data_IF_545404100596
#
_entry.id   IF_545404100596
#
_cell.length_a   1.000
_cell.length_b   1.000
_cell.length_c   1.000
_cell.angle_alpha   90.00
_cell.angle_beta   90.00
_cell.angle_gamma   90.00
#
_symmetry.space_group_name_H-M   'P 1'
#
loop_
_entity.id
_entity.type
_entity.pdbx_description
1 polymer ?
#
# COMPACT_ATOMS: atom_id res chain seq x y z
N UNK A 1 13.14 -27.90 21.69
CA UNK A 1 12.90 -26.67 22.15
C UNK A 1 12.65 -26.22 20.75
N UNK A 2 11.24 -25.32 20.39
CA UNK A 2 10.35 -24.93 19.47
C UNK A 2 11.19 -23.96 18.42
N UNK A 3 11.92 -24.50 17.19
CA UNK A 3 12.55 -23.40 16.23
C UNK A 3 11.79 -22.42 15.71
N UNK A 4 10.89 -21.48 16.57
CA UNK A 4 10.04 -20.79 15.81
C UNK A 4 11.07 -19.12 15.82
N UNK A 5 11.02 -19.08 14.67
CA UNK A 5 11.90 -17.76 14.44
C UNK A 5 10.98 -16.14 13.91
N UNK A 6 10.57 -15.46 15.08
CA UNK A 6 9.24 -14.45 14.50
C UNK A 6 10.46 -13.38 13.70
N UNK A 7 9.60 -12.55 12.78
CA UNK A 7 10.20 -11.70 12.10
C UNK A 7 10.01 -10.60 12.75
N UNK A 8 10.98 -9.92 12.69
CA UNK A 8 10.33 -8.81 13.99
C UNK A 8 9.87 -7.25 12.93
N UNK A 9 10.07 -7.51 11.83
CA UNK A 9 9.27 -6.48 10.83
C UNK A 9 8.00 -6.64 11.38
N UNK A 10 7.41 -7.48 11.38
CA UNK A 10 5.88 -7.97 11.60
C UNK A 10 5.38 -7.97 12.87
N UNK A 11 6.33 -8.15 14.00
CA UNK A 11 5.56 -7.74 15.26
C UNK A 11 5.34 -6.79 16.02
N UNK A 12 4.54 -5.53 15.14
CA UNK A 12 4.05 -4.19 15.46
C UNK A 12 2.82 -4.52 15.21
N UNK A 13 2.12 -5.36 14.20
CA UNK A 13 1.11 -4.86 13.84
C UNK A 13 0.43 -6.22 14.76
N UNK A 14 -0.54 -5.36 15.67
CA UNK A 14 -1.72 -6.01 16.54
C UNK A 14 -2.20 -7.01 16.00
N UNK A 15 -2.83 -6.94 14.20
CA UNK A 15 -3.27 -7.91 13.62
C UNK A 15 -3.03 -9.52 13.81
N UNK A 16 -1.81 -9.18 13.62
CA UNK A 16 -1.12 -10.79 13.23
C UNK A 16 0.38 -10.60 13.22
N UNK A 17 1.21 -11.59 12.99
CA UNK A 17 2.78 -11.59 12.81
C UNK A 17 3.28 -12.74 11.64
N UNK A 18 4.35 -12.28 10.97
CA UNK A 18 4.77 -13.57 10.42
C UNK A 18 5.98 -14.06 11.01
N UNK A 19 6.30 -15.45 11.20
CA UNK A 19 6.93 -16.54 11.47
C UNK A 19 7.54 -17.32 11.10
N UNK A 20 8.97 -18.33 11.01
CA UNK A 20 9.14 -19.28 10.77
C UNK A 20 9.07 -20.53 11.36
N UNK A 21 8.24 -21.74 10.94
CA UNK A 21 8.61 -22.59 11.77
C UNK A 21 9.27 -23.74 10.78
N UNK A 22 10.14 -24.27 11.25
CA UNK A 22 11.07 -25.58 10.75
C UNK A 22 11.41 -25.31 8.90
N UNK A 23 12.18 -23.87 9.28
CA UNK A 23 12.36 -22.95 8.14
C UNK A 23 11.21 -22.49 7.15
N UNK A 24 10.01 -23.09 7.30
CA UNK A 24 8.57 -22.51 6.22
C UNK A 24 8.11 -21.72 7.16
N UNK A 25 7.55 -20.41 6.04
CA UNK A 25 7.15 -19.08 6.53
C UNK A 25 5.29 -19.91 6.90
N UNK A 26 5.20 -18.67 8.01
CA UNK A 26 3.52 -18.57 8.22
C UNK A 26 3.41 -17.49 8.57
N UNK A 27 2.24 -17.15 8.53
CA UNK A 27 1.72 -15.96 9.07
C UNK A 27 0.55 -16.22 10.41
N UNK A 28 0.45 -16.24 11.47
CA UNK A 28 -0.70 -15.48 12.54
C UNK A 28 -1.42 -14.52 11.97
N UNK A 29 -2.94 -14.57 12.37
CA UNK A 29 -4.19 -13.89 12.18
C UNK A 29 -4.02 -13.91 13.99
N UNK A 30 -4.33 -13.06 14.83
CA UNK A 30 -4.63 -12.46 16.00
C UNK A 30 -6.07 -12.56 16.05
N UNK A 31 -6.39 -12.28 17.68
CA UNK A 31 -7.99 -12.90 17.68
C UNK A 31 -8.36 -11.49 17.77
N UNK A 32 -7.65 -10.40 18.19
CA UNK A 32 -8.43 -9.18 17.72
C UNK A 32 -8.94 -8.53 16.81
N UNK A 33 -8.43 -8.91 15.45
CA UNK A 33 -8.35 -9.23 13.75
C UNK A 33 -9.43 -10.87 13.37
N UNK A 34 -9.74 -11.14 14.29
CA UNK A 34 -10.65 -12.13 14.14
C UNK A 34 -12.18 -12.18 13.25
N UNK A 35 -12.42 -11.30 13.54
CA UNK A 35 -14.13 -10.58 13.21
C UNK A 35 -13.60 -9.75 11.26
N UNK A 36 -12.40 -8.80 11.53
CA UNK A 36 -12.53 -8.46 10.30
C UNK A 36 -11.88 -9.35 9.62
N UNK A 37 -10.98 -10.60 9.58
CA UNK A 37 -10.11 -11.67 8.84
C UNK A 37 -11.67 -12.45 8.45
N UNK A 38 -12.05 -12.52 8.90
CA UNK A 38 -13.47 -14.00 8.94
C UNK A 38 -14.97 -13.02 7.84
N UNK A 39 -14.81 -11.48 8.14
CA UNK A 39 -15.62 -11.16 7.13
C UNK A 39 -14.92 -10.99 6.10
N UNK A 40 -13.62 -10.68 6.00
CA UNK A 40 -12.56 -10.50 4.60
C UNK A 40 -12.67 -11.73 3.23
N UNK A 41 -12.74 -12.90 4.33
CA UNK A 41 -12.69 -13.96 3.66
C UNK A 41 -14.41 -14.19 3.01
N UNK A 42 -14.65 -13.99 3.79
CA UNK A 42 -16.58 -14.14 3.71
C UNK A 42 -16.63 -13.43 2.73
N UNK A 43 -16.82 -12.34 2.05
CA UNK A 43 -17.22 -11.06 1.10
C UNK A 43 -16.85 -11.58 -0.48
N UNK A 44 -15.66 -12.78 -0.11
CA UNK A 44 -15.10 -13.19 -1.45
C UNK A 44 -14.52 -12.59 -2.09
N UNK A 45 -13.81 -11.14 -1.05
CA UNK A 45 -12.63 -10.21 -1.97
C UNK A 45 -11.18 -11.22 -1.80
N UNK A 46 -11.09 -11.90 -0.97
CA UNK A 46 -9.74 -12.73 -0.53
C UNK A 46 -9.71 -13.28 -2.21
N UNK A 47 -10.63 -13.98 -2.57
CA UNK A 47 -10.67 -14.88 -3.97
C UNK A 47 -10.96 -14.06 -5.36
N UNK A 48 -11.55 -12.60 -4.92
CA UNK A 48 -10.93 -12.17 -6.28
C UNK A 48 -9.69 -11.76 -5.86
N UNK A 49 -9.13 -11.15 -4.92
CA UNK A 49 -7.75 -10.76 -5.83
C UNK A 49 -6.52 -11.88 -5.92
N UNK A 50 -7.08 -13.20 -5.31
CA UNK A 50 -6.31 -13.98 -5.69
C UNK A 50 -5.72 -14.94 -7.16
N UNK A 51 -7.29 -14.49 -7.43
CA UNK A 51 -7.53 -15.16 -8.81
C UNK A 51 -6.94 -13.85 -9.44
N UNK A 52 -7.19 -12.94 -8.99
CA UNK A 52 -6.31 -11.63 -10.46
C UNK A 52 -4.62 -11.91 -10.09
N UNK A 53 -4.20 -12.24 -9.60
CA UNK A 53 -3.05 -12.31 -8.77
C UNK A 53 -2.80 -11.12 -8.17
N UNK A 54 -3.33 -9.88 -7.68
CA UNK A 54 -3.12 -8.89 -7.15
C UNK A 54 -2.26 -9.05 -5.24
N UNK A 55 -3.38 -10.38 -4.37
CA UNK A 55 -2.23 -10.81 -3.59
C UNK A 55 -2.06 -12.20 -3.54
N UNK A 56 -0.42 -12.34 -2.73
CA UNK A 56 -0.34 -13.63 -2.84
C UNK A 56 -1.35 -14.18 -1.98
N UNK A 57 -1.28 -15.83 -2.78
CA UNK A 57 -1.78 -16.77 -2.26
C UNK A 57 -1.55 -17.32 -1.07
N UNK A 58 -2.87 -17.48 -0.39
CA UNK A 58 -2.13 -18.53 1.40
C UNK A 58 -3.40 -19.37 1.22
N UNK A 59 -3.01 -20.05 2.59
CA UNK A 59 -3.68 -21.56 2.94
C UNK A 59 -4.56 -21.03 4.08
N UNK A 60 -5.20 -21.75 5.27
CA UNK A 60 -4.69 -22.14 6.37
C UNK A 60 -4.04 -23.36 6.62
N UNK A 61 -3.53 -23.19 7.59
CA UNK A 61 -2.57 -24.85 7.88
C UNK A 61 -2.13 -24.74 8.97
N UNK A 62 -3.00 -25.47 10.02
CA UNK A 62 -2.77 -25.81 11.41
C UNK A 62 -1.21 -26.37 11.82
N UNK A 63 -0.96 -26.30 12.89
CA UNK A 63 0.60 -26.61 12.82
C UNK A 63 0.50 -26.99 14.30
N UNK A 64 0.45 -28.75 13.75
CA UNK A 64 0.87 -29.15 15.04
C UNK A 64 1.53 -28.96 16.23
N UNK A 65 1.56 -28.58 17.60
CA UNK A 65 2.69 -28.22 18.12
C UNK A 65 2.95 -26.63 18.40
N UNK A 66 2.30 -25.85 18.24
CA UNK A 66 1.78 -24.84 17.69
C UNK A 66 0.80 -24.10 18.58
N UNK A 67 0.78 -24.06 19.85
CA UNK A 67 -0.23 -22.95 20.28
C UNK A 67 0.03 -21.72 20.47
N UNK A 68 -0.84 -21.15 20.46
CA UNK A 68 -0.81 -19.30 21.26
C UNK A 68 -2.30 -19.07 21.58
N UNK A 69 -2.10 -18.27 22.33
CA UNK A 69 -4.13 -18.51 22.74
C UNK A 69 -4.30 -16.99 22.25
N UNK A 70 -3.44 -16.16 21.78
CA UNK A 70 -3.85 -15.35 20.63
C UNK A 70 -4.11 -15.57 19.21
N UNK A 71 -3.62 -16.67 19.12
CA UNK A 71 -4.01 -17.02 17.69
C UNK A 71 -5.40 -17.54 17.29
N UNK A 72 -5.81 -16.85 16.53
CA UNK A 72 -7.01 -17.21 15.54
C UNK A 72 -7.30 -18.17 14.30
N UNK A 73 -5.87 -17.64 13.93
CA UNK A 73 -5.64 -18.84 12.27
C UNK A 73 -4.35 -18.83 12.09
N UNK A 74 -3.74 -19.78 11.59
CA UNK A 74 -2.76 -19.45 10.91
C UNK A 74 -2.58 -19.90 9.32
N UNK A 75 -1.99 -18.90 8.42
CA UNK A 75 -1.65 -19.12 7.06
C UNK A 75 -0.33 -19.42 6.71
N UNK A 76 -0.22 -20.39 5.70
CA UNK A 76 0.64 -20.45 4.92
C UNK A 76 0.77 -19.55 3.37
N UNK A 77 1.59 -18.65 3.48
CA UNK A 77 1.70 -18.04 2.00
C UNK A 77 2.73 -19.12 0.96
N UNK A 78 2.18 -18.54 -0.12
CA UNK A 78 3.18 -18.62 -1.60
C UNK A 78 4.54 -18.03 -1.23
N UNK A 79 5.70 -19.00 -1.35
CA UNK A 79 7.09 -18.52 -0.81
C UNK A 79 7.34 -17.16 -1.96
N UNK A 80 7.46 -16.31 -1.89
CA UNK A 80 7.95 -14.97 -3.15
C UNK A 80 9.86 -15.31 -2.82
N UNK A 81 10.31 -15.40 -3.93
CA UNK A 81 11.86 -16.17 -4.00
C UNK A 81 12.38 -14.41 -3.35
N UNK A 82 12.53 -13.60 -4.25
CA UNK A 82 13.25 -12.69 -3.98
C UNK A 82 12.25 -11.45 -3.49
N UNK A 83 12.89 -11.30 -2.71
CA UNK A 83 11.99 -9.33 -1.87
C UNK A 83 12.67 -8.31 -2.47
N UNK A 84 12.53 -7.22 -2.66
CA UNK A 84 12.94 -5.88 -3.18
C UNK A 84 12.17 -5.00 -2.25
N UNK A 85 12.83 -4.23 -2.59
CA UNK A 85 12.34 -2.42 -1.37
C UNK A 85 11.94 -1.54 -2.44
N UNK A 86 11.39 -0.71 -2.21
CA UNK A 86 10.94 0.47 -2.77
C UNK A 86 12.02 1.34 -3.58
N UNK A 87 13.18 1.02 -2.34
CA UNK A 87 14.22 2.56 -3.25
C UNK A 87 15.25 1.81 -4.16
N UNK A 88 14.56 0.54 -3.94
CA UNK A 88 15.64 -0.21 -5.85
C UNK A 88 15.18 -0.12 -7.03
N UNK A 89 13.76 -0.33 -6.61
CA UNK A 89 12.89 -0.39 -8.26
C UNK A 89 12.87 1.00 -9.27
N UNK A 90 13.03 0.35 -10.46
CA UNK A 90 12.98 1.15 -11.57
C UNK A 90 11.86 2.13 -11.50
N UNK A 91 11.84 3.09 -12.53
CA UNK A 91 10.36 3.61 -12.37
C UNK A 91 9.45 3.08 -13.03
N UNK A 92 9.16 2.30 -14.05
CA UNK A 92 8.24 1.27 -13.94
C UNK A 92 7.69 0.44 -13.04
N UNK A 93 8.63 -0.49 -12.25
CA UNK A 93 8.48 -1.31 -11.29
C UNK A 93 7.35 -0.32 -9.88
N UNK A 94 7.75 0.98 -9.41
CA UNK A 94 7.48 1.25 -8.91
C UNK A 94 5.81 2.03 -9.33
N UNK A 95 5.85 2.51 -10.89
CA UNK A 95 4.24 3.17 -11.45
C UNK A 95 3.74 1.64 -11.58
N UNK A 96 4.36 0.50 -11.53
CA UNK A 96 3.10 -0.60 -11.91
C UNK A 96 2.43 -1.23 -9.93
N UNK A 97 3.60 -1.16 -8.88
CA UNK A 97 3.63 -1.35 -7.85
C UNK A 97 2.18 -0.04 -7.44
N UNK A 98 2.16 0.94 -7.36
CA UNK A 98 1.44 2.21 -7.13
C UNK A 98 -0.12 1.91 -7.89
N UNK A 99 -0.01 1.52 -9.17
CA UNK A 99 -1.19 1.10 -9.88
C UNK A 99 -1.62 -0.18 -9.21
N UNK A 100 -1.15 -1.15 -8.86
CA UNK A 100 -1.70 -2.54 -8.11
C UNK A 100 -2.37 -1.87 -6.85
N UNK A 101 -1.47 -1.11 -5.97
CA UNK A 101 -2.55 -0.61 -5.02
C UNK A 101 -4.04 -0.31 -5.23
N UNK A 102 -3.38 0.82 -6.21
CA UNK A 102 -5.18 1.75 -6.43
C UNK A 102 -6.30 0.57 -7.01
N UNK A 103 -5.72 -0.46 -8.01
CA UNK A 103 -6.48 -1.08 -8.44
C UNK A 103 -7.02 -2.10 -6.86
N UNK A 104 -5.96 -2.92 -6.30
CA UNK A 104 -6.73 -3.33 -5.03
C UNK A 104 -7.41 -2.34 -4.12
N UNK A 105 -7.34 -1.30 -3.97
CA UNK A 105 -8.11 -0.65 -3.21
C UNK A 105 -9.73 -0.35 -3.42
N UNK A 106 -9.93 -0.15 -5.38
CA UNK A 106 -10.88 -0.09 -6.02
C UNK A 106 -11.46 -1.27 -5.99
N UNK A 107 -11.28 -2.47 -5.71
CA UNK A 107 -11.82 -3.70 -5.85
C UNK A 107 -11.89 -4.34 -4.26
N UNK A 108 -11.58 -3.46 -3.27
CA UNK A 108 -11.98 -3.24 -2.30
C UNK A 108 -12.80 -2.78 -1.68
N UNK A 109 -13.44 -1.88 -1.87
CA UNK A 109 -14.38 -0.73 -1.94
C UNK A 109 -15.45 -1.44 -2.89
N UNK A 110 -15.37 -2.48 -3.57
CA UNK A 110 -16.73 -3.33 -4.49
C UNK A 110 -17.48 -4.24 -3.45
N UNK A 111 -16.58 -5.15 -2.79
CA UNK A 111 -16.97 -5.62 -1.86
C UNK A 111 -16.78 -5.36 -0.37
N UNK A 112 -17.12 -4.24 -0.14
CA UNK A 112 -17.30 -3.72 1.16
C UNK A 112 -16.09 -3.27 2.01
N UNK A 113 -15.09 -3.34 1.62
CA UNK A 113 -13.83 -3.15 2.34
C UNK A 113 -12.74 -1.85 2.06
N UNK A 114 -11.58 -1.52 2.93
CA UNK A 114 -10.62 -1.12 2.41
C UNK A 114 -8.87 -1.18 2.55
N UNK A 115 -8.44 -1.22 2.39
CA UNK A 115 -6.52 -1.16 2.49
C UNK A 115 -6.60 0.07 3.47
N UNK A 116 -6.02 -0.64 4.75
CA UNK A 116 -5.64 0.30 5.65
C UNK A 116 -4.19 0.98 5.70
N UNK A 117 -3.45 -0.38 5.05
CA UNK A 117 -2.19 -0.26 5.00
C UNK A 117 -1.47 -0.28 3.24
N UNK A 118 -1.03 1.24 2.66
CA UNK A 118 -0.92 1.48 1.56
C UNK A 118 0.66 1.81 1.26
N UNK A 119 1.72 1.19 2.57
CA UNK A 119 2.90 1.01 2.21
C UNK A 119 3.74 0.28 0.73
N UNK A 120 4.84 1.04 0.13
CA UNK A 120 4.89 0.30 -1.14
C UNK A 120 5.83 -0.80 -0.02
N UNK A 121 6.67 -1.23 0.84
CA UNK A 121 6.92 -2.48 1.20
C UNK A 121 5.65 -3.46 1.11
N UNK A 122 4.55 -3.43 1.02
CA UNK A 122 3.37 -4.11 1.10
C UNK A 122 3.41 -4.89 -0.30
N UNK A 123 3.78 -4.33 -0.94
CA UNK A 123 4.21 -4.79 -2.62
C UNK A 123 5.76 -5.34 -2.89
N UNK A 124 5.36 -6.79 -3.92
CA UNK A 124 6.50 -7.58 -4.54
C UNK A 124 6.74 -7.72 -5.51
N UNK A 125 7.65 -8.10 -6.25
CA UNK A 125 7.77 -8.84 -7.56
C UNK A 125 7.64 -10.12 -7.32
N UNK A 126 6.86 -10.88 -8.03
CA UNK A 126 6.61 -11.89 -8.05
C UNK A 126 6.40 -12.43 -9.59
N UNK A 127 7.01 -13.02 -10.27
CA UNK A 127 7.53 -13.84 -11.57
C UNK A 127 6.82 -12.58 -12.65
N UNK A 128 7.99 -11.41 -12.56
CA UNK A 128 7.98 -10.02 -13.12
C UNK A 128 6.67 -9.42 -12.77
N UNK A 129 5.69 -9.93 -12.19
CA UNK A 129 4.29 -8.49 -11.78
C UNK A 129 4.45 -8.23 -10.17
N UNK A 130 3.84 -7.08 -9.68
CA UNK A 130 3.80 -6.83 -8.95
C UNK A 130 2.71 -7.37 -8.09
N UNK A 131 2.87 -7.65 -6.36
CA UNK A 131 1.97 -8.67 -5.96
C UNK A 131 1.87 -8.34 -5.06
N UNK A 132 1.03 -8.02 -3.97
CA UNK A 132 0.48 -7.43 -2.50
C UNK A 132 1.11 -8.59 -1.73
N UNK A 133 1.36 -8.72 -0.57
CA UNK A 133 1.60 -9.49 0.09
C UNK A 133 1.12 -9.83 1.67
N UNK A 134 0.83 -8.27 1.80
CA UNK A 134 0.29 -8.63 3.60
C UNK A 134 -1.58 -8.60 3.03
N UNK A 135 -1.77 -9.82 3.74
CA UNK A 135 -3.14 -10.55 3.90
C UNK A 135 -3.99 -9.34 4.92
N UNK A 136 -3.69 -8.80 6.10
CA UNK A 136 -3.89 -8.62 7.44
C UNK A 136 -4.27 -6.67 7.36
N UNK A 137 -3.93 -5.76 5.74
CA UNK A 137 -4.24 -4.81 5.26
C UNK A 137 -5.65 -4.04 5.56
N UNK A 138 -6.82 -5.42 5.16
CA UNK A 138 -8.35 -5.04 4.83
C UNK A 138 -9.06 -5.04 5.70
N UNK A 139 -9.87 -3.82 5.66
CA UNK A 139 -11.04 -4.17 7.14
C UNK A 139 -12.00 -3.58 6.56
N UNK A 140 -13.58 -3.98 7.12
CA UNK A 140 -14.60 -3.57 6.82
C UNK A 140 -14.58 -1.95 6.48
N UNK A 141 -15.04 -1.08 5.09
CA UNK A 141 -14.70 0.39 4.72
C UNK A 141 -15.79 1.02 5.76
N UNK A 142 -15.23 1.40 6.33
CA UNK A 142 -16.26 2.74 6.66
C UNK A 142 -16.41 3.99 5.94
N UNK A 143 -17.68 4.68 6.04
CA UNK A 143 -18.10 5.96 5.08
C UNK A 143 -16.50 6.78 5.02
N UNK A 144 -15.92 7.43 4.32
CA UNK A 144 -15.74 8.52 4.32
C UNK A 144 -14.61 8.32 3.56
N UNK A 145 -12.95 9.03 3.67
CA UNK A 145 -12.17 8.90 3.46
C UNK A 145 -10.84 7.92 3.11
N UNK A 146 -10.08 7.81 2.22
CA UNK A 146 -9.39 6.20 2.55
C UNK A 146 -8.16 6.78 3.62
N UNK A 147 -8.08 5.86 4.31
CA UNK A 147 -7.14 5.80 5.47
C UNK A 147 -5.89 6.03 5.29
N UNK A 148 -5.56 5.51 4.18
CA UNK A 148 -3.77 4.52 3.59
C UNK A 148 -3.66 6.15 2.67
N UNK A 149 -4.47 6.83 2.41
CA UNK A 149 -4.35 8.04 1.30
C UNK A 149 -2.94 8.78 1.27
N UNK A 150 -2.84 9.10 2.79
CA UNK A 150 -1.37 9.84 2.71
C UNK A 150 -0.28 9.07 2.58
N UNK A 151 -0.49 7.97 3.12
CA UNK A 151 0.79 6.63 2.96
C UNK A 151 0.84 6.50 1.20
N UNK A 152 0.20 6.37 0.76
CA UNK A 152 -0.44 5.57 -0.53
C UNK A 152 0.32 7.28 -1.57
N UNK A 153 0.47 8.59 -1.54
CA UNK A 153 0.99 9.72 -1.70
C UNK A 153 2.10 9.93 -1.21
N UNK A 154 2.47 9.22 0.24
CA UNK A 154 4.11 9.37 0.25
C UNK A 154 5.02 8.54 -0.19
N UNK A 155 4.36 7.22 -0.40
CA UNK A 155 5.14 5.51 -0.86
C UNK A 155 5.18 5.65 -2.09
N UNK A 156 4.48 6.47 -3.28
CA UNK A 156 4.27 5.93 -4.39
C UNK A 156 3.94 7.74 -5.26
N UNK A 157 3.47 8.17 -5.29
CA UNK A 157 2.69 9.66 -5.67
C UNK A 157 4.18 10.36 -5.77
N UNK A 158 4.47 10.48 -4.69
CA UNK A 158 5.89 11.70 -4.09
C UNK A 158 6.87 11.10 -4.99
N UNK A 159 7.25 9.63 -4.81
CA UNK A 159 8.69 9.45 -5.77
C UNK A 159 8.21 9.24 -7.33
N UNK A 160 7.46 8.73 -7.53
CA UNK A 160 6.70 9.15 -8.99
C UNK A 160 7.08 10.38 -9.88
N UNK A 161 6.39 11.05 -9.22
CA UNK A 161 5.63 12.82 -9.77
C UNK A 161 7.59 13.51 -9.20
N UNK A 162 8.31 13.01 -8.08
CA UNK A 162 10.01 13.37 -8.62
C UNK A 162 10.59 12.81 -9.85
N UNK A 163 10.66 11.91 -9.78
CA UNK A 163 11.38 10.98 -11.05
C UNK A 163 10.74 11.35 -12.61
N UNK A 164 9.52 11.83 -12.36
CA UNK A 164 8.90 11.99 -13.65
C UNK A 164 9.32 13.77 -14.30
N UNK A 165 9.00 14.18 -13.50
CA UNK A 165 9.18 15.96 -13.48
C UNK A 165 10.51 16.53 -12.96
N UNK A 166 11.46 16.13 -12.36
CA UNK A 166 12.73 16.53 -12.03
C UNK A 166 13.75 15.74 -12.49
N UNK A 167 14.45 14.28 -11.60
CA UNK A 167 15.09 13.64 -11.72
C UNK A 167 15.25 12.00 -11.93
N UNK A 168 15.43 11.44 -12.42
CA UNK A 168 15.38 9.38 -11.81
C UNK A 168 15.75 9.62 -10.58
N UNK A 169 16.86 9.68 -9.99
CA UNK A 169 17.89 10.01 -8.58
C UNK A 169 16.98 9.93 -7.68
N UNK A 170 16.20 11.50 -7.69
CA UNK A 170 15.35 11.38 -6.75
C UNK A 170 14.47 10.00 -5.98
N UNK A 171 14.28 9.26 -6.75
CA UNK A 171 13.48 7.69 -6.09
C UNK A 171 14.06 7.44 -5.23
N UNK A 172 16.09 7.49 -4.99
CA UNK A 172 16.45 7.03 -3.77
C UNK A 172 16.17 8.30 -2.63
N UNK A 173 15.03 8.83 -2.32
CA UNK A 173 14.77 9.15 -0.88
C UNK A 173 13.77 8.68 -0.36
N UNK A 174 13.30 7.93 -0.93
CA UNK A 174 12.31 6.41 -0.18
C UNK A 174 13.38 5.25 0.58
N UNK A 175 14.93 5.49 0.30
CA UNK A 175 15.77 5.18 1.25
C UNK A 175 16.27 5.99 2.17
N UNK A 176 15.83 7.07 2.34
CA UNK A 176 16.16 7.83 3.99
C UNK A 176 14.69 8.13 4.67
N UNK A 177 13.42 8.01 4.11
CA UNK A 177 12.19 8.25 4.08
C UNK A 177 11.65 6.40 3.83
N UNK A 178 11.96 6.24 4.77
CA UNK A 178 11.63 4.49 5.14
C UNK A 178 10.08 4.31 5.14
N UNK A 179 9.31 5.65 5.81
CA UNK A 179 7.76 5.77 5.91
C UNK A 179 7.37 6.75 4.91
N UNK A 180 7.74 7.00 3.77
CA UNK A 180 7.07 7.85 2.61
C UNK A 180 7.88 9.26 2.66
N UNK A 181 8.05 9.42 1.26
CA UNK A 181 8.36 10.91 1.47
C UNK A 181 7.52 12.10 1.64
N UNK A 182 7.85 12.70 2.39
CA UNK A 182 6.99 13.39 3.09
C UNK A 182 6.45 14.68 1.69
N UNK A 183 5.24 15.27 2.05
CA UNK A 183 4.70 15.23 0.83
C UNK A 183 4.80 17.28 0.50
N UNK A 184 5.30 17.91 2.01
CA UNK A 184 5.83 19.30 1.83
C UNK A 184 7.57 19.27 1.58
N UNK A 185 8.30 18.46 1.24
CA UNK A 185 9.68 18.19 0.70
C UNK A 185 9.37 18.11 -0.41
N UNK A 186 8.77 17.09 -0.86
CA UNK A 186 8.11 16.99 -2.69
C UNK A 186 7.48 18.03 -3.05
N UNK A 187 6.99 18.39 -2.16
CA UNK A 187 6.02 20.34 -2.72
C UNK A 187 7.31 21.00 -2.96
N UNK A 188 7.95 21.67 -2.46
CA UNK A 188 8.81 22.50 -2.73
C UNK A 188 10.09 21.49 -3.34
N UNK A 189 10.25 20.90 -4.06
CA UNK A 189 11.38 20.01 -5.34
C UNK A 189 10.70 20.05 -6.31
N UNK A 190 8.95 19.94 -6.14
CA UNK A 190 8.91 19.82 -7.85
C UNK A 190 8.91 21.31 -8.50
N UNK A 191 8.49 21.14 -9.95
CA UNK A 191 9.11 22.52 -10.36
C UNK A 191 7.93 23.43 -10.63
N UNK A 192 8.26 24.63 -10.33
CA UNK A 192 6.27 26.02 -10.27
C UNK A 192 5.67 25.24 -11.06
N UNK A 193 5.71 24.97 -12.64
CA UNK A 193 4.93 24.10 -13.81
C UNK A 193 4.04 23.14 -12.89
N UNK A 194 4.38 22.29 -11.98
CA UNK A 194 3.35 21.37 -11.59
C UNK A 194 2.06 21.80 -10.97
N UNK A 195 2.05 22.94 -10.61
CA UNK A 195 1.14 23.38 -10.05
C UNK A 195 -0.25 24.08 -10.82
N UNK A 196 -0.06 23.88 -11.77
CA UNK A 196 -0.77 24.28 -13.07
C UNK A 196 -1.30 22.55 -13.31
N UNK A 197 -0.99 21.64 -13.15
CA UNK A 197 -1.48 19.89 -12.77
C UNK A 197 -2.28 19.55 -11.76
N UNK A 198 -3.82 19.33 -11.92
CA UNK A 198 -4.88 19.37 -11.47
C UNK A 198 -3.95 18.29 -10.12
N UNK A 199 -4.25 17.16 -10.68
CA UNK A 199 -3.31 16.06 -10.18
C UNK A 199 -2.33 16.33 -9.10
N UNK A 200 -1.13 16.77 -9.01
CA UNK A 200 -0.41 17.15 -8.33
C UNK A 200 -1.01 18.48 -7.37
N UNK A 201 -1.17 19.21 -8.31
CA UNK A 201 -2.36 20.75 -7.18
C UNK A 201 -2.89 20.03 -6.10
N UNK A 202 -3.75 18.71 -6.44
CA UNK A 202 -4.95 18.40 -5.19
C UNK A 202 -3.91 17.33 -4.43
N UNK A 203 -3.06 16.77 -5.13
CA UNK A 203 -2.44 15.08 -4.05
C UNK A 203 -1.87 15.37 -3.30
N UNK A 204 -0.43 16.61 -3.69
CA UNK A 204 0.63 16.80 -3.31
C UNK A 204 0.92 18.28 -2.56
N UNK A 205 0.51 19.41 -3.47
CA UNK A 205 0.49 20.42 -3.17
C UNK A 205 -0.08 21.18 -1.77
N UNK A 206 -1.70 21.09 -2.20
CA UNK A 206 -2.53 21.24 -1.37
C UNK A 206 -2.77 20.31 0.07
N UNK A 207 -2.54 18.95 -0.58
CA UNK A 207 -2.40 18.40 0.77
C UNK A 207 -0.94 18.61 1.67
N UNK A 208 0.29 19.00 0.88
CA UNK A 208 1.18 19.32 1.67
C UNK A 208 0.99 20.89 2.86
N UNK A 209 0.03 21.95 2.19
CA UNK A 209 0.04 22.74 2.75
C UNK A 209 -1.19 22.28 3.81
N UNK A 210 -2.09 21.65 3.89
CA UNK A 210 -3.07 21.49 4.89
C UNK A 210 -2.43 20.95 6.13
N UNK A 211 -2.13 19.57 5.65
CA UNK A 211 -1.06 19.13 6.72
C UNK A 211 0.26 19.95 7.68
N UNK A 212 0.59 21.15 7.04
CA UNK A 212 1.91 21.79 8.13
C UNK A 212 0.38 22.84 8.53
N UNK A 213 -0.87 22.92 7.97
CA UNK A 213 -1.99 24.38 8.92
C UNK A 213 -3.05 22.98 10.12
N UNK A 214 -2.48 21.84 10.26
CA UNK A 214 -3.37 20.76 10.93
C UNK A 214 -2.79 19.55 11.88
N UNK A 215 -1.20 19.39 11.65
CA UNK A 215 -0.41 18.59 12.05
C UNK A 215 -0.41 18.30 13.12
N UNK A 216 -1.10 19.09 14.08
CA UNK A 216 -1.58 18.90 15.82
C UNK A 216 -2.90 18.48 15.78
N UNK A 217 -3.73 18.75 15.19
CA UNK A 217 -5.34 18.37 15.57
C UNK A 217 -6.37 17.48 14.40
N UNK A 218 -5.31 16.94 13.80
CA UNK A 218 -5.89 15.91 12.47
C UNK A 218 -6.22 14.61 13.24
N UNK A 219 -5.76 13.74 14.74
CA UNK A 219 -6.74 12.75 15.35
C UNK A 219 -8.41 13.64 15.41
N UNK A 220 -8.50 14.68 15.43
CA UNK A 220 -10.06 15.18 16.25
C UNK A 220 -10.87 14.86 15.19
N UNK A 221 -10.83 15.57 13.57
CA UNK A 221 -10.91 16.06 12.99
C UNK A 221 -12.40 14.69 11.96
N UNK A 222 -12.15 13.40 12.22
CA UNK A 222 -12.46 12.55 11.12
C UNK A 222 -13.55 12.30 12.16
N UNK A 223 -13.51 12.42 13.35
CA UNK A 223 -14.76 12.49 13.88
C UNK A 223 -16.37 12.95 13.84
N UNK A 224 -16.10 14.22 12.93
CA UNK A 224 -17.22 15.14 12.75
C UNK A 224 -17.83 14.90 11.53
N UNK A 225 -17.57 13.87 10.48
CA UNK A 225 -18.06 13.96 9.04
C UNK A 225 -18.90 12.64 9.01
N UNK A 226 -19.63 11.97 9.75
CA UNK A 226 -20.14 10.88 10.23
C UNK A 226 -21.27 10.87 9.60
N UNK A 227 -22.34 12.21 8.86
CA UNK A 227 -23.39 12.07 8.35
C UNK A 227 -23.32 12.48 6.61
N UNK A 228 -23.25 11.51 5.77
CA UNK A 228 -23.90 11.80 4.65
C UNK A 228 -23.62 10.87 3.80
N UNK A 229 -24.56 10.04 3.68
CA UNK A 229 -25.12 8.53 3.16
C UNK A 229 -24.45 8.41 1.32
N UNK A 230 -24.00 7.72 0.90
CA UNK A 230 -23.89 6.47 -0.35
C UNK A 230 -23.25 7.53 -1.27
N UNK A 231 -22.91 8.91 -1.60
CA UNK A 231 -22.63 9.92 -2.25
C UNK A 231 -21.04 10.55 -1.95
N UNK A 232 -20.46 9.45 -0.94
CA UNK A 232 -19.24 9.64 -0.64
C UNK A 232 -17.86 8.16 -0.88
N UNK A 233 -18.62 7.26 -1.18
CA UNK A 233 -17.85 6.23 -1.61
C UNK A 233 -17.83 6.53 -3.07
N UNK A 234 -18.62 7.18 -4.23
CA UNK A 234 -18.83 7.23 -5.51
C UNK A 234 -17.54 8.08 -5.37
N UNK A 235 -17.49 9.18 -5.10
CA UNK A 235 -16.29 10.13 -4.96
C UNK A 235 -15.31 9.78 -5.04
N UNK A 236 -14.76 8.87 -3.43
CA UNK A 236 -13.90 7.93 -3.15
C UNK A 236 -13.05 7.28 -4.86
N UNK A 237 -14.13 6.34 -5.27
CA UNK A 237 -14.00 5.74 -6.67
C UNK A 237 -13.58 6.24 -7.47
N UNK A 238 -14.07 7.83 -7.98
CA UNK A 238 -13.95 8.37 -8.83
C UNK A 238 -12.47 9.40 -8.55
N UNK A 239 -12.00 9.64 -7.42
CA UNK A 239 -11.15 10.15 -7.12
C UNK A 239 -9.73 8.98 -7.26
N UNK A 240 -10.20 7.74 -6.52
CA UNK A 240 -8.90 7.10 -6.79
C UNK A 240 -8.94 6.93 -8.56
N UNK A 241 -9.85 6.41 -9.06
CA UNK A 241 -9.74 6.40 -10.92
C UNK A 241 -8.93 7.03 -11.63
N UNK A 242 -9.25 8.85 -11.22
CA UNK A 242 -8.81 9.91 -11.78
C UNK A 242 -7.00 9.97 -11.26
N UNK A 243 -6.57 9.33 -10.13
CA UNK A 243 -5.69 9.22 -9.81
C UNK A 243 -4.60 7.82 -10.19
N UNK A 244 -5.23 6.77 -10.18
CA UNK A 244 -4.90 5.69 -11.19
C UNK A 244 -4.33 6.51 -12.82
N UNK A 245 -5.23 6.67 -13.49
CA UNK A 245 -5.43 7.60 -14.68
C UNK A 245 -4.45 8.10 -14.71
N UNK A 246 -4.02 8.96 -13.65
CA UNK A 246 -3.16 10.20 -13.82
C UNK A 246 -1.62 9.50 -13.49
N UNK A 247 -1.65 8.69 -12.56
CA UNK A 247 -0.61 7.65 -12.66
C UNK A 247 -0.05 6.73 -13.75
N UNK A 248 -0.67 6.36 -14.16
CA UNK A 248 -0.93 5.35 -15.56
C UNK A 248 -0.33 6.52 -16.51
N UNK A 249 -0.33 7.61 -16.39
CA UNK A 249 -0.06 8.58 -17.74
C UNK A 249 1.18 9.17 -17.29
N UNK A 250 2.03 9.13 -16.21
CA UNK A 250 3.56 9.40 -15.72
C UNK A 250 4.26 8.44 -17.10
N UNK A 251 5.07 9.38 -17.19
CA UNK A 251 6.83 8.61 -17.89
C UNK A 251 7.70 9.41 -17.34
N UNK A 252 9.01 8.41 -17.39
CA UNK A 252 10.35 8.93 -17.85
C UNK A 252 11.08 8.79 -18.64
N UNK A 253 11.27 10.06 -19.29
CA UNK A 253 12.59 9.79 -20.12
C UNK A 253 13.17 9.56 -19.91
N UNK A 254 13.89 8.41 -20.40
CA UNK A 254 15.42 8.07 -20.44
C UNK A 254 16.48 9.25 -21.25
N UNK A 255 17.07 9.86 -20.42
CA UNK A 255 18.57 10.87 -21.16
C UNK A 255 19.01 10.22 -22.12
N UNK A 256 19.30 10.68 -24.10
CA UNK A 256 19.50 10.03 -24.37
C UNK A 256 21.04 9.57 -23.57
N UNK A 257 21.86 8.05 -23.94
CA UNK A 257 22.64 7.42 -23.65
C UNK A 257 23.34 6.91 -24.69
N UNK A 258 24.70 6.73 -25.14
CA UNK A 258 25.74 6.49 -26.05
C UNK A 258 25.33 4.88 -25.48
N UNK A 259 24.89 4.41 -24.90
CA UNK A 259 23.87 3.18 -24.38
C UNK A 259 22.73 2.29 -24.55
N UNK A 260 22.04 3.78 -24.78
CA UNK A 260 20.42 3.26 -25.07
C UNK A 260 19.94 2.83 -26.46
N UNK A 261 21.10 2.63 -26.92
CA UNK A 261 20.57 2.07 -28.52
C UNK A 261 21.43 0.84 -28.33
N UNK A 262 22.04 0.37 -27.83
CA UNK A 262 22.92 -0.83 -27.52
C UNK A 262 21.77 -2.10 -27.14
#
# INVERSE_FOLDING_TARGET
MQNIEVDDSSFRDSSGFVFRYQGTLYRQVNQCFADAFDAYLDSGLHQALTERNYLVRHREQPLDGYRSDLAHKILKPERIRYISYPYEWCFSQLKDAALLTLDIQLLALDYGFSLKDASAFNVQFHQGRPIFIDTLSFEPYEQGTWVAYRQFCQHFLAPLALKAHCDHRLGKLAELYIDGVPLDLTSRLLPKRTWLSFNILSHIHLHAKMQTRYGDKAHQTQAALKGADAMKVDKLRAMLKGLRTYIASLHWHTPSSEWGEY
#
